data_IF_958411979317
#
_entry.id   IF_958411979317
#
_cell.length_a   1.000
_cell.length_b   1.000
_cell.length_c   1.000
_cell.angle_alpha   90.00
_cell.angle_beta   90.00
_cell.angle_gamma   90.00
#
_symmetry.space_group_name_H-M   'P 1'
#
loop_
_entity.id
_entity.type
_entity.pdbx_description
1 polymer ?
#
# COMPACT_ATOMS: atom_id res chain seq x y z
N UNK A 1 5.09 -11.81 47.92
CA UNK A 1 3.83 -11.97 47.03
C UNK A 1 3.69 -11.01 46.96
N UNK A 2 3.64 -9.77 47.46
CA UNK A 2 3.58 -8.78 47.32
C UNK A 2 3.73 -7.92 45.87
N UNK A 3 5.34 -8.41 45.93
CA UNK A 3 6.06 -8.13 45.03
C UNK A 3 5.77 -8.10 43.63
N UNK A 4 5.41 -9.61 43.35
CA UNK A 4 4.65 -10.12 42.04
C UNK A 4 3.94 -10.03 41.77
N UNK A 5 2.71 -9.38 42.52
CA UNK A 5 1.23 -8.71 42.51
C UNK A 5 1.64 -7.11 41.61
N UNK A 6 2.32 -6.77 42.05
CA UNK A 6 2.85 -5.37 41.51
C UNK A 6 3.68 -4.76 40.31
N UNK A 7 4.63 -5.95 40.18
CA UNK A 7 5.30 -6.32 38.90
C UNK A 7 4.13 -6.68 37.80
N UNK A 8 3.61 -7.65 38.22
CA UNK A 8 2.18 -7.99 37.06
C UNK A 8 1.53 -6.86 36.78
N UNK A 9 0.76 -6.21 37.53
CA UNK A 9 0.26 -4.78 37.67
C UNK A 9 0.60 -3.78 36.61
N UNK A 10 1.92 -3.81 37.07
CA UNK A 10 2.84 -2.97 35.90
C UNK A 10 2.80 -3.09 34.16
N UNK A 11 3.00 -4.69 34.70
CA UNK A 11 3.16 -5.11 33.21
C UNK A 11 1.68 -5.02 32.10
N UNK A 12 0.65 -5.55 33.06
CA UNK A 12 -0.92 -5.20 32.69
C UNK A 12 -1.02 -4.06 32.08
N UNK A 13 -0.90 -2.98 33.12
CA UNK A 13 -0.92 -1.30 32.38
C UNK A 13 -0.15 -1.05 31.36
N UNK A 14 1.24 -1.35 31.35
CA UNK A 14 2.16 -1.10 30.02
C UNK A 14 1.46 -1.65 28.74
N UNK A 15 0.84 -3.25 28.76
CA UNK A 15 0.50 -3.73 28.09
C UNK A 15 -1.22 -2.87 27.55
N UNK A 16 -1.95 -2.29 28.48
CA UNK A 16 -3.37 -1.55 28.01
C UNK A 16 -2.75 -0.25 27.51
N UNK A 17 -1.57 0.56 27.75
CA UNK A 17 -1.53 1.22 27.35
C UNK A 17 -0.97 1.91 26.41
N UNK A 18 -0.16 0.41 25.70
CA UNK A 18 0.75 0.69 24.66
C UNK A 18 -0.57 0.83 23.25
N UNK A 19 -1.59 0.52 22.79
CA UNK A 19 -2.17 0.66 21.68
C UNK A 19 -2.63 2.18 21.97
N UNK A 20 -3.18 3.02 22.27
CA UNK A 20 -3.27 4.29 23.11
C UNK A 20 -2.47 4.89 21.48
N UNK A 21 -0.95 4.93 21.97
CA UNK A 21 0.03 5.27 21.19
C UNK A 21 0.21 5.08 19.54
N UNK A 22 -0.50 4.13 19.04
CA UNK A 22 -0.31 3.62 17.71
C UNK A 22 -1.54 4.34 16.94
N UNK A 23 -1.14 5.72 16.18
CA UNK A 23 -2.21 5.95 15.46
C UNK A 23 -1.40 6.30 14.18
N UNK A 24 -1.72 5.52 13.02
CA UNK A 24 -1.27 5.60 12.07
C UNK A 24 -2.01 6.83 10.91
N UNK A 25 -1.13 7.77 10.59
CA UNK A 25 -2.19 8.97 9.66
C UNK A 25 -1.62 8.35 8.30
N UNK A 26 -2.98 9.06 7.66
CA UNK A 26 -3.59 8.74 6.47
C UNK A 26 -2.99 9.41 5.45
N UNK A 27 -2.37 9.12 4.10
CA UNK A 27 -1.62 10.19 3.37
C UNK A 27 -2.41 11.21 3.17
N UNK A 28 -1.88 12.85 3.30
CA UNK A 28 -2.63 13.95 2.62
C UNK A 28 -2.66 14.24 1.80
N UNK A 29 -1.72 13.81 0.43
CA UNK A 29 -1.70 13.76 -0.60
C UNK A 29 -1.54 12.35 -1.57
N UNK A 30 -2.35 13.12 -2.84
CA UNK A 30 -1.86 11.95 -4.08
C UNK A 30 -0.60 11.66 -4.43
N UNK A 31 0.09 12.40 -4.31
CA UNK A 31 1.64 11.91 -4.04
C UNK A 31 2.37 11.08 -2.72
N UNK A 32 2.10 11.86 -1.57
CA UNK A 32 2.27 10.51 -0.81
C UNK A 32 1.98 9.29 -1.09
N UNK A 33 0.14 9.07 -1.40
CA UNK A 33 -0.35 8.12 -1.33
C UNK A 33 0.37 7.24 -2.54
N UNK A 34 0.65 7.76 -3.61
CA UNK A 34 1.46 7.13 -4.78
C UNK A 34 3.20 6.04 -4.39
N UNK A 35 3.64 6.99 -3.28
CA UNK A 35 4.90 6.50 -2.51
C UNK A 35 4.28 5.24 -1.86
N UNK A 36 3.73 5.79 -0.85
CA UNK A 36 3.27 4.30 0.12
C UNK A 36 2.85 3.49 -0.77
N UNK A 37 2.15 3.59 -1.61
CA UNK A 37 1.27 2.58 -2.61
C UNK A 37 2.48 1.60 -3.44
N UNK A 38 3.49 2.45 -3.86
CA UNK A 38 4.60 1.85 -4.53
C UNK A 38 5.80 1.00 -3.39
N UNK A 39 5.62 1.45 -2.53
CA UNK A 39 6.26 0.19 -1.05
C UNK A 39 5.38 -0.77 -0.48
N UNK A 40 4.59 -0.55 -0.86
CA UNK A 40 3.47 -1.48 -0.58
C UNK A 40 3.45 -2.62 -1.29
N UNK A 41 3.22 -2.49 -2.55
CA UNK A 41 3.41 -3.40 -4.12
C UNK A 41 4.78 -4.02 -4.17
N UNK A 42 5.81 -3.19 -3.20
CA UNK A 42 7.52 -4.21 -3.78
C UNK A 42 7.35 -5.72 -3.74
N UNK A 43 6.83 -6.23 -2.99
CA UNK A 43 6.94 -7.88 -2.65
C UNK A 43 6.35 -8.54 -3.75
N UNK A 44 5.04 -7.67 -4.09
CA UNK A 44 3.90 -8.43 -5.14
C UNK A 44 3.36 -7.09 -6.24
N UNK A 45 4.59 -7.34 -7.14
CA UNK A 45 4.26 -6.19 -8.09
C UNK A 45 3.85 -7.19 -9.90
N UNK A 46 2.58 -6.68 -9.28
CA UNK A 46 1.34 -7.34 -10.18
C UNK A 46 0.36 -6.06 -10.80
N UNK A 47 -0.06 -6.11 -11.95
CA UNK A 47 -0.46 -5.11 -12.49
C UNK A 47 -2.04 -5.29 -12.49
N UNK A 48 -3.05 -4.31 -11.96
CA UNK A 48 -4.42 -4.90 -11.50
C UNK A 48 -5.37 -5.46 -12.17
N UNK A 49 -5.44 -5.10 -13.53
CA UNK A 49 -6.37 -5.78 -14.09
C UNK A 49 -5.82 -7.26 -15.01
N UNK A 50 -4.37 -6.64 -15.61
CA UNK A 50 -3.75 -7.83 -16.89
C UNK A 50 -3.06 -8.82 -15.58
N UNK A 51 -2.80 -8.31 -14.58
CA UNK A 51 -1.75 -9.46 -13.70
C UNK A 51 -0.62 -9.37 -14.22
N UNK A 52 0.19 -8.36 -15.16
CA UNK A 52 1.16 -8.30 -15.42
C UNK A 52 1.89 -7.58 -14.90
N UNK A 53 3.61 -8.75 -14.90
CA UNK A 53 4.89 -8.62 -13.82
C UNK A 53 5.45 -7.31 -14.27
N UNK A 54 6.19 -5.90 -13.23
CA UNK A 54 6.43 -5.04 -13.42
C UNK A 54 7.65 -4.60 -12.53
N UNK A 55 8.54 -4.50 -12.73
CA UNK A 55 9.88 -3.79 -12.43
C UNK A 55 9.88 -2.92 -11.28
N UNK A 56 11.05 -2.51 -10.09
CA UNK A 56 11.10 -1.93 -9.39
C UNK A 56 10.83 -0.09 -9.94
N UNK A 57 11.03 -0.01 -11.11
CA UNK A 57 10.88 0.98 -11.79
C UNK A 57 10.13 1.32 -12.37
N UNK A 58 8.69 0.41 -12.13
CA UNK A 58 7.27 0.48 -12.87
C UNK A 58 7.30 0.04 -14.13
N UNK A 59 8.59 -0.43 -15.03
CA UNK A 59 7.98 -1.01 -16.46
C UNK A 59 7.41 -2.02 -15.80
N UNK A 60 6.61 -2.45 -17.58
CA UNK A 60 5.67 -3.66 -17.28
C UNK A 60 6.15 -4.48 -18.27
N UNK A 61 6.59 -5.74 -18.09
CA UNK A 61 6.58 -6.83 -18.80
C UNK A 61 5.37 -7.44 -19.77
N UNK A 62 4.93 -6.94 -20.46
CA UNK A 62 3.93 -7.33 -21.21
C UNK A 62 3.85 -8.80 -21.57
N UNK A 63 5.15 -9.85 -22.01
CA UNK A 63 5.12 -11.44 -22.07
C UNK A 63 4.66 -11.96 -20.90
N UNK A 64 4.67 -11.53 -20.06
CA UNK A 64 4.18 -12.15 -18.54
C UNK A 64 2.93 -12.51 -18.50
N UNK A 65 1.84 -11.33 -19.44
CA UNK A 65 0.50 -11.42 -19.15
C UNK A 65 0.06 -11.98 -20.09
N UNK A 66 0.92 -12.39 -22.09
CA UNK A 66 0.58 -12.25 -22.99
C UNK A 66 -0.45 -11.22 -23.60
N UNK A 67 0.41 -9.85 -23.56
CA UNK A 67 -0.49 -8.53 -23.95
C UNK A 67 0.62 -7.58 -24.77
N UNK A 68 1.43 -8.33 -25.62
CA UNK A 68 2.43 -8.04 -26.45
C UNK A 68 1.87 -7.06 -27.20
N UNK A 69 0.94 -7.13 -27.67
CA UNK A 69 0.02 -6.48 -29.27
C UNK A 69 -0.07 -4.66 -28.21
N UNK A 70 -0.06 -4.95 -27.35
CA UNK A 70 -0.08 -3.50 -26.58
C UNK A 70 1.35 -2.64 -26.79
N UNK A 71 2.29 -3.09 -27.37
CA UNK A 71 4.17 -2.35 -26.92
C UNK A 71 3.94 -0.89 -27.99
N UNK A 72 3.15 -1.22 -29.05
CA UNK A 72 3.50 0.23 -29.78
C UNK A 72 3.13 1.09 -28.68
N UNK A 73 1.91 0.85 -27.92
CA UNK A 73 1.22 2.01 -27.20
C UNK A 73 2.10 2.54 -26.25
N UNK A 74 3.06 3.44 -26.25
CA UNK A 74 4.17 4.28 -25.19
C UNK A 74 3.54 4.22 -23.74
N UNK A 75 1.98 3.93 -23.91
CA UNK A 75 1.36 4.22 -22.28
C UNK A 75 1.85 2.04 -21.17
N UNK A 76 1.79 1.73 -22.10
CA UNK A 76 1.46 0.50 -21.91
C UNK A 76 2.91 -0.42 -21.27
N UNK A 77 3.97 0.27 -21.56
CA UNK A 77 5.46 -0.19 -21.22
C UNK A 77 5.63 0.75 -19.68
N UNK A 78 5.01 1.51 -19.01
CA UNK A 78 4.45 1.25 -17.27
C UNK A 78 3.57 1.86 -16.74
N UNK A 79 3.26 1.15 -15.09
CA UNK A 79 2.58 1.48 -14.16
C UNK A 79 2.40 2.60 -14.13
N UNK A 80 0.97 2.76 -13.77
CA UNK A 80 -0.20 3.83 -13.33
C UNK A 80 -0.54 3.67 -12.75
N UNK A 81 -0.98 4.52 -11.48
CA UNK A 81 -2.03 4.38 -9.72
C UNK A 81 -3.66 4.42 -10.56
N UNK A 82 -4.28 3.65 -10.53
CA UNK A 82 -5.64 3.83 -10.78
C UNK A 82 -6.39 4.00 -9.56
N UNK A 83 -7.54 4.55 -9.85
CA UNK A 83 -8.16 5.41 -8.88
C UNK A 83 -10.00 4.26 -8.82
N UNK A 84 -9.78 3.19 -8.34
CA UNK A 84 -10.43 2.23 -8.53
C UNK A 84 -12.21 2.41 -8.21
N UNK A 85 -12.51 3.58 -7.52
CA UNK A 85 -13.45 4.40 -7.26
C UNK A 85 -12.88 6.14 -7.65
N UNK A 86 -14.15 6.45 -8.22
CA UNK A 86 -13.80 7.83 -8.86
C UNK A 86 -13.99 8.39 -7.27
N UNK A 87 -13.30 9.98 -7.61
CA UNK A 87 -13.43 10.65 -6.26
C UNK A 87 -14.75 11.12 -6.83
N UNK A 88 -15.72 10.77 -5.49
CA UNK A 88 -16.99 11.67 -5.13
C UNK A 88 -16.69 12.78 -4.71
N UNK A 89 -16.99 13.64 -6.14
CA UNK A 89 -16.61 15.08 -5.93
C UNK A 89 -18.07 14.86 -4.93
N UNK A 90 -18.29 15.93 -3.80
CA UNK A 90 -19.22 16.40 -3.43
C UNK A 90 -20.56 17.00 -4.31
N UNK A 91 -21.49 16.14 -4.55
CA UNK A 91 -22.38 16.96 -5.35
C UNK A 91 -23.25 17.37 -3.84
N UNK A 92 -22.67 18.26 -3.50
CA UNK A 92 -23.33 19.61 -2.23
C UNK A 92 -23.51 20.89 -2.92
#
# INVERSE_FOLDING_TARGET
>A
MFTLNLQKLRLLVSLLVLPLALFAEPPHSFQQAKRIATQLFAEHRLTLYCHCAFDANKHIDLASCQMQEAADKKRASRVEFEHMLRRFSNVL
#
